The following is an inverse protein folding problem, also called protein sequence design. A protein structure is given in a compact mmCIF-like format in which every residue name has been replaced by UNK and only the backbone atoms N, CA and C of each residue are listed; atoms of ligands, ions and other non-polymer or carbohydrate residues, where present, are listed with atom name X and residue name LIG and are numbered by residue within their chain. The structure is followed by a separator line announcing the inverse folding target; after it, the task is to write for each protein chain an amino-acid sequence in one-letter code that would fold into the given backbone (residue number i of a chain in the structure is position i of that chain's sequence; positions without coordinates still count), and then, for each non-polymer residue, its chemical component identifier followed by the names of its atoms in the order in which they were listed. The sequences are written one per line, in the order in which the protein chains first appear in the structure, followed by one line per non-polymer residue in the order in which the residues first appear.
data_IF_712510222899
#
_entry.id   IF_712510222899
#
_cell.length_a   1.000
_cell.length_b   1.000
_cell.length_c   1.000
_cell.angle_alpha   90.00
_cell.angle_beta   90.00
_cell.angle_gamma   90.00
#
_symmetry.space_group_name_H-M   'P 1'
#
loop_
_entity.id
_entity.type
_entity.pdbx_description
1 polymer ?
#
# COMPACT_ATOMS: atom_id res chain seq x y z
N UNK A 1 21.79 -14.14 16.84
CA UNK A 1 20.74 -12.96 16.92
C UNK A 1 20.47 -12.65 18.07
N UNK A 2 20.29 -11.57 18.59
CA UNK A 2 19.91 -11.00 19.56
C UNK A 2 18.75 -11.33 20.39
N UNK A 3 18.71 -12.04 21.44
CA UNK A 3 16.92 -12.90 21.81
C UNK A 3 16.21 -12.04 22.98
N UNK A 4 17.56 -11.18 23.71
CA UNK A 4 17.47 -10.64 24.94
C UNK A 4 17.06 -9.31 24.82
N UNK A 5 16.38 -8.62 23.61
CA UNK A 5 16.15 -7.35 22.93
C UNK A 5 15.06 -7.00 22.62
N UNK A 6 13.96 -6.33 22.66
CA UNK A 6 12.61 -6.55 21.80
C UNK A 6 13.34 -5.59 20.40
N UNK A 7 12.57 -6.42 19.53
CA UNK A 7 12.81 -6.06 17.83
C UNK A 7 11.44 -6.13 17.21
N UNK A 8 11.18 -5.14 16.45
CA UNK A 8 9.91 -5.15 15.89
C UNK A 8 9.52 -6.40 15.04
N UNK A 9 8.37 -6.87 15.07
CA UNK A 9 7.51 -7.93 14.27
C UNK A 9 7.39 -7.47 12.77
N UNK A 10 7.45 -6.49 12.29
CA UNK A 10 7.62 -5.40 11.07
C UNK A 10 8.77 -6.32 10.28
N UNK A 11 9.82 -6.11 11.02
CA UNK A 11 11.18 -6.55 9.93
C UNK A 11 11.39 -7.87 10.62
N UNK A 12 10.95 -8.84 11.51
CA UNK A 12 11.31 -9.95 11.79
C UNK A 12 10.57 -10.75 10.97
N UNK A 13 9.26 -10.62 10.49
CA UNK A 13 8.13 -11.45 10.38
C UNK A 13 7.54 -11.16 9.57
N UNK A 14 6.98 -9.76 8.91
CA UNK A 14 6.02 -9.97 8.16
C UNK A 14 6.72 -9.13 6.65
N UNK A 15 7.63 -7.91 7.08
CA UNK A 15 8.14 -7.10 5.60
C UNK A 15 9.03 -8.26 4.70
N UNK A 16 9.32 -7.51 3.35
CA UNK A 16 10.50 -8.68 2.47
C UNK A 16 12.00 -7.33 2.97
N UNK A 17 12.73 -8.42 2.76
CA UNK A 17 14.35 -8.11 2.52
C UNK A 17 14.87 -6.74 1.63
N UNK A 18 13.73 -6.48 0.94
CA UNK A 18 13.71 -6.01 -0.56
C UNK A 18 13.74 -4.24 0.57
N UNK A 19 12.10 -4.57 0.88
CA UNK A 19 11.86 -3.33 1.80
C UNK A 19 12.41 -2.48 3.01
N UNK A 20 13.03 -3.54 3.43
CA UNK A 20 13.85 -3.24 4.88
C UNK A 20 14.72 -3.16 4.26
N UNK A 21 15.78 -2.96 2.79
CA UNK A 21 16.92 -3.05 2.81
C UNK A 21 16.87 -1.37 2.43
N UNK A 22 15.64 -0.52 1.78
CA UNK A 22 15.32 0.74 1.29
C UNK A 22 15.44 1.78 3.20
N UNK A 23 14.93 1.34 3.53
CA UNK A 23 14.91 1.89 4.81
C UNK A 23 16.40 1.62 6.23
N UNK A 24 17.21 0.66 5.61
CA UNK A 24 18.27 0.38 6.35
C UNK A 24 18.87 1.64 6.77
N UNK A 25 19.91 1.38 7.75
CA UNK A 25 20.85 2.21 8.02
C UNK A 25 21.78 2.67 6.75
N UNK A 26 22.62 1.29 6.30
CA UNK A 26 23.24 1.57 5.33
C UNK A 26 22.77 2.46 4.05
N UNK A 27 21.66 2.03 3.39
CA UNK A 27 20.91 2.94 2.33
C UNK A 27 20.84 4.44 2.62
N UNK A 28 20.38 4.55 3.87
CA UNK A 28 20.34 6.25 4.59
C UNK A 28 21.19 6.84 4.62
N UNK A 29 22.88 6.75 4.82
CA UNK A 29 23.77 7.15 4.94
C UNK A 29 24.78 6.56 3.95
N UNK A 30 24.75 6.15 2.91
CA UNK A 30 25.13 6.15 1.62
C UNK A 30 24.30 7.14 1.11
N UNK A 31 22.61 6.97 0.92
CA UNK A 31 22.38 8.18 0.41
C UNK A 31 22.67 10.21 0.68
N UNK A 32 23.36 9.89 2.26
CA UNK A 32 23.79 11.08 2.15
C UNK A 32 24.98 11.61 1.77
N UNK A 33 25.77 10.25 1.52
CA UNK A 33 26.68 10.43 0.89
C UNK A 33 27.21 11.24 -0.90
N UNK A 34 25.83 10.26 -1.20
CA UNK A 34 25.36 10.51 -2.55
C UNK A 34 25.21 12.10 -2.36
N UNK A 35 24.44 12.50 -1.79
CA UNK A 35 23.85 13.91 -1.82
C UNK A 35 25.19 14.77 -1.78
N UNK A 36 26.04 14.28 -0.81
CA UNK A 36 27.24 15.56 -0.27
C UNK A 36 28.19 15.57 -1.26
N UNK A 37 28.63 14.03 -2.44
CA UNK A 37 29.42 14.17 -3.38
C UNK A 37 28.62 14.80 -4.53
N UNK A 38 26.96 15.00 -4.84
CA UNK A 38 26.30 15.62 -5.75
C UNK A 38 26.40 17.21 -5.15
N UNK A 39 26.19 17.79 -3.99
CA UNK A 39 26.51 18.79 -3.70
C UNK A 39 28.07 19.47 -4.04
N UNK A 40 29.03 18.55 -3.82
CA UNK A 40 30.34 19.14 -4.28
C UNK A 40 30.70 18.96 -5.58
N UNK A 41 30.14 18.27 -6.53
CA UNK A 41 29.99 18.31 -8.00
C UNK A 41 29.57 19.25 -8.61
N UNK A 42 28.75 19.29 -7.92
CA UNK A 42 27.78 20.71 -8.55
C UNK A 42 28.30 22.35 -7.97
N UNK A 43 28.87 22.31 -7.10
CA UNK A 43 29.45 23.56 -6.74
C UNK A 43 30.93 23.79 -7.79
N UNK A 44 31.57 22.67 -7.88
CA UNK A 44 33.07 22.33 -8.35
C UNK A 44 32.30 23.13 -10.03
N UNK A 45 31.42 22.54 -10.76
CA UNK A 45 30.50 23.02 -11.88
C UNK A 45 30.12 24.50 -12.02
N UNK A 46 30.00 24.84 -10.78
CA UNK A 46 29.83 26.59 -10.35
C UNK A 46 30.83 27.46 -10.31
N UNK A 47 31.73 26.80 -10.42
CA UNK A 47 33.25 27.66 -10.10
C UNK A 47 33.65 27.35 -8.85
N UNK A 48 33.18 27.22 -8.05
CA UNK A 48 33.91 26.94 -5.99
C UNK A 48 34.86 26.32 -6.65
N UNK A 49 36.24 26.71 -5.71
CA UNK A 49 37.39 25.78 -5.47
C UNK A 49 37.67 24.39 -5.19
N UNK A 50 36.58 23.66 -5.59
CA UNK A 50 37.13 22.10 -5.40
C UNK A 50 37.65 21.48 -6.68
N UNK A 51 38.67 20.55 -6.12
CA UNK A 51 39.04 19.84 -6.70
C UNK A 51 38.92 18.32 -7.50
N UNK A 52 39.04 17.52 -8.73
CA UNK A 52 38.65 16.62 -9.20
C UNK A 52 39.07 15.86 -8.17
N UNK A 53 40.30 15.47 -7.55
CA UNK A 53 40.94 14.65 -6.89
C UNK A 53 40.18 14.90 -5.28
N UNK A 54 39.42 15.75 -4.64
CA UNK A 54 38.40 15.64 -3.90
C UNK A 54 37.32 15.08 -3.81
N UNK A 55 36.78 14.97 -4.81
CA UNK A 55 35.81 14.69 -5.44
C UNK A 55 35.32 12.73 -5.62
N UNK A 56 36.89 12.26 -6.25
CA UNK A 56 37.42 11.06 -6.49
C UNK A 56 37.50 10.13 -5.25
N UNK A 57 38.03 11.04 -3.94
CA UNK A 57 38.51 10.22 -2.97
C UNK A 57 36.71 10.45 -2.19
N UNK A 58 35.99 11.16 -2.30
CA UNK A 58 34.25 11.46 -1.36
C UNK A 58 33.67 9.93 -2.07
N UNK A 59 34.21 9.90 -3.52
CA UNK A 59 33.43 8.29 -4.20
C UNK A 59 34.17 7.47 -3.84
N UNK A 60 35.20 7.35 -3.72
CA UNK A 60 35.91 5.61 -3.56
C UNK A 60 35.61 5.26 -2.08
N UNK A 61 34.88 6.57 -1.06
CA UNK A 61 34.58 6.11 -0.13
C UNK A 61 32.83 5.69 0.20
N UNK A 62 32.51 6.14 -0.84
CA UNK A 62 31.28 6.38 -0.65
C UNK A 62 29.97 5.14 0.30
N UNK A 63 30.42 3.85 0.28
CA UNK A 63 30.14 2.71 1.06
C UNK A 63 30.87 2.06 2.34
N UNK A 64 32.11 3.10 2.28
CA UNK A 64 32.86 2.84 3.68
C UNK A 64 32.58 3.20 5.03
N UNK A 65 31.39 3.32 5.58
CA UNK A 65 31.01 4.05 7.10
C UNK A 65 31.12 3.30 7.75
N UNK A 66 32.20 3.83 8.38
CA UNK A 66 32.58 3.42 10.32
C UNK A 66 31.52 3.73 11.17
N UNK A 67 30.38 2.70 11.67
CA UNK A 67 29.45 3.09 12.54
C UNK A 67 29.85 3.34 13.64
N UNK A 68 30.85 2.70 14.28
CA UNK A 68 31.32 2.82 15.56
C UNK A 68 31.84 4.12 15.77
N UNK A 69 32.87 4.47 15.04
CA UNK A 69 33.54 6.07 14.71
C UNK A 69 31.80 6.91 14.90
N UNK A 70 31.30 6.67 13.80
CA UNK A 70 30.05 7.98 14.02
C UNK A 70 28.94 8.01 15.04
N UNK A 71 29.22 6.69 15.64
CA UNK A 71 28.29 6.54 17.09
C UNK A 71 28.81 7.37 18.17
N UNK A 72 30.54 7.20 18.40
CA UNK A 72 31.35 7.67 19.42
C UNK A 72 31.22 9.40 18.95
N UNK A 73 31.70 9.94 18.11
CA UNK A 73 31.26 11.11 17.42
C UNK A 73 29.69 11.60 17.65
N UNK A 74 28.67 10.79 17.45
CA UNK A 74 27.20 11.43 17.63
C UNK A 74 27.03 11.55 19.18
N UNK A 75 28.12 10.35 20.04
CA UNK A 75 27.84 10.71 21.62
C UNK A 75 28.47 11.77 22.21
N UNK A 76 29.56 12.50 21.80
CA UNK A 76 29.94 13.67 21.89
C UNK A 76 29.70 14.61 21.47
N UNK A 77 29.13 14.75 20.62
CA UNK A 77 28.55 15.81 19.51
C UNK A 77 27.14 16.52 20.17
N UNK A 78 26.31 15.23 19.92
CA UNK A 78 25.32 14.87 20.22
C UNK A 78 23.91 15.93 18.63
N UNK A 79 24.60 15.19 17.74
CA UNK A 79 24.27 15.82 16.23
C UNK A 79 24.65 14.44 15.22
N UNK A 80 23.73 13.93 15.10
CA UNK A 80 23.36 12.96 13.93
C UNK A 80 24.20 13.40 12.44
N UNK A 81 24.13 14.48 11.58
CA UNK A 81 24.72 14.72 10.77
C UNK A 81 26.07 14.86 10.89
N UNK A 82 26.38 15.92 12.03
CA UNK A 82 27.71 16.09 11.99
C UNK A 82 28.62 15.15 12.46
N UNK A 83 27.94 13.95 12.86
CA UNK A 83 28.87 12.91 13.45
C UNK A 83 29.04 12.42 12.02
N UNK A 84 28.11 12.21 11.14
CA UNK A 84 28.97 12.09 9.68
C UNK A 84 29.62 12.12 8.86
N UNK A 85 29.79 13.92 9.04
CA UNK A 85 30.52 14.67 8.41
C UNK A 85 31.53 14.32 9.11
N UNK A 86 31.67 14.26 9.90
CA UNK A 86 33.52 14.38 10.95
C UNK A 86 33.67 12.61 10.00
N UNK A 87 32.61 11.64 10.61
CA UNK A 87 33.39 10.17 9.71
C UNK A 87 33.81 10.13 8.65
N UNK A 88 32.75 10.75 7.59
CA UNK A 88 33.50 10.56 6.67
C UNK A 88 34.68 11.09 6.04
N UNK A 89 34.74 13.11 7.12
CA UNK A 89 35.89 13.91 6.59
C UNK A 89 36.95 12.91 6.86
N UNK A 90 37.26 11.65 8.01
CA UNK A 90 38.32 11.47 8.36
C UNK A 90 38.30 10.06 7.20
N UNK A 91 37.49 9.81 6.44
CA UNK A 91 38.14 8.80 5.78
C UNK A 91 38.34 9.62 3.88
N UNK A 92 37.51 10.42 4.45
CA UNK A 92 38.10 11.64 2.91
C UNK A 92 39.31 13.15 3.82
N UNK A 93 40.39 13.09 3.98
CA UNK A 93 41.02 14.10 4.50
C UNK A 93 41.34 15.15 3.66
N UNK A 94 41.73 14.80 2.35
CA UNK A 94 41.68 15.82 1.50
C UNK A 94 40.30 16.40 1.21
N UNK A 95 39.18 15.83 1.11
CA UNK A 95 38.08 16.68 0.97
C UNK A 95 36.79 16.92 2.27
N UNK A 96 37.77 16.57 3.43
CA UNK A 96 36.57 16.63 4.68
C UNK A 96 36.83 18.28 5.00
N UNK A 97 37.34 19.92 4.02
CA UNK A 97 37.13 21.22 4.80
C UNK A 97 36.01 21.35 3.43
N UNK A 98 35.51 20.50 2.34
CA UNK A 98 34.15 20.54 1.39
C UNK A 98 33.23 19.63 1.65
N UNK A 99 33.11 18.74 2.87
CA UNK A 99 31.99 17.95 3.36
C UNK A 99 30.92 18.69 3.57
N UNK A 100 29.25 18.79 3.01
CA UNK A 100 28.49 19.79 3.46
C UNK A 100 28.32 21.14 3.53
N UNK A 101 29.26 21.89 2.99
CA UNK A 101 29.82 23.16 2.36
C UNK A 101 28.56 23.80 2.07
N UNK A 102 28.02 25.21 3.07
CA UNK A 102 26.55 26.08 2.56
C UNK A 102 25.59 25.16 2.88
N UNK A 103 25.79 23.73 3.34
CA UNK A 103 24.56 22.40 3.47
C UNK A 103 23.93 23.35 4.98
N UNK A 104 22.65 22.69 5.39
CA UNK A 104 22.37 22.58 6.83
C UNK A 104 21.82 20.83 6.85
N UNK A 105 21.82 20.10 7.96
CA UNK A 105 21.17 18.73 8.54
C UNK A 105 20.36 18.72 7.58
N UNK A 106 19.27 19.53 7.01
CA UNK A 106 18.05 19.08 6.46
C UNK A 106 18.16 19.13 4.83
N UNK A 107 19.43 19.22 4.31
CA UNK A 107 19.80 18.79 2.84
C UNK A 107 20.10 17.81 2.52
N UNK A 108 20.80 16.75 3.44
CA UNK A 108 20.86 15.10 3.92
C UNK A 108 19.43 14.56 4.44
N UNK A 109 19.32 15.13 5.50
CA UNK A 109 17.89 14.61 6.18
C UNK A 109 16.41 14.22 4.91
N UNK A 110 16.18 15.69 4.80
CA UNK A 110 15.05 15.55 4.06
C UNK A 110 14.95 14.82 3.00
N UNK A 111 16.22 15.24 1.70
CA UNK A 111 16.13 14.95 1.06
C UNK A 111 16.75 13.61 0.30
N UNK A 112 17.16 12.86 1.93
CA UNK A 112 17.12 11.15 1.46
C UNK A 112 15.68 10.92 1.84
N UNK A 113 15.39 11.59 2.57
CA UNK A 113 13.88 11.15 3.13
C UNK A 113 13.25 11.04 2.23
N UNK A 114 12.73 11.58 1.24
CA UNK A 114 12.04 11.78 -0.18
C UNK A 114 12.47 10.93 -1.42
N UNK A 115 13.81 10.61 -1.47
CA UNK A 115 14.51 9.64 -1.91
C UNK A 115 14.24 8.12 -1.61
N UNK A 116 14.27 7.98 -0.31
CA UNK A 116 13.87 6.34 0.04
C UNK A 116 12.48 6.79 0.16
N UNK A 117 11.60 7.53 0.29
CA UNK A 117 9.97 7.27 0.07
C UNK A 117 9.46 7.05 -1.55
N UNK A 118 10.55 7.33 -2.69
CA UNK A 118 10.22 7.26 -4.12
C UNK A 118 10.61 6.08 -3.89
N UNK A 119 11.64 5.17 -3.77
CA UNK A 119 12.16 4.31 -3.80
C UNK A 119 11.17 2.93 -3.22
N UNK A 120 11.04 3.42 -2.33
CA UNK A 120 9.66 2.55 -1.35
C UNK A 120 8.49 2.44 -2.13
N UNK A 121 8.01 3.45 -2.64
CA UNK A 121 6.61 3.68 -3.79
C UNK A 121 6.96 2.96 -5.09
N UNK A 122 8.18 2.98 -5.55
CA UNK A 122 8.06 2.18 -6.69
C UNK A 122 7.94 0.67 -6.48
N UNK A 123 8.65 0.20 -5.57
CA UNK A 123 9.00 -1.04 -4.61
C UNK A 123 7.03 -1.62 -4.82
N UNK A 124 5.85 -0.70 -3.89
CA UNK A 124 5.02 -0.98 -3.39
C UNK A 124 4.00 -0.95 -5.02
N UNK A 125 4.16 0.16 -6.14
CA UNK A 125 3.68 -0.23 -7.14
C UNK A 125 3.95 -1.76 -8.29
N UNK A 126 4.88 -2.16 -7.81
CA UNK A 126 5.66 -3.64 -8.17
C UNK A 126 5.05 -4.59 -7.79
N UNK A 127 4.46 -4.58 -6.57
CA UNK A 127 3.96 -5.32 -5.74
C UNK A 127 2.16 -5.26 -6.21
N UNK A 128 1.68 -4.16 -6.41
CA UNK A 128 0.48 -3.99 -7.01
C UNK A 128 0.16 -4.61 -8.35
N UNK A 129 0.92 -4.24 -9.01
CA UNK A 129 1.10 -4.36 -10.37
C UNK A 129 1.09 -6.00 -10.46
N UNK A 130 1.88 -7.01 -9.85
CA UNK A 130 1.87 -8.21 -9.42
C UNK A 130 0.58 -8.95 -8.86
N UNK A 131 -0.11 -7.95 -8.18
CA UNK A 131 -1.35 -8.18 -7.40
C UNK A 131 -2.07 -8.46 -8.53
N UNK A 132 -2.84 -7.25 -9.11
CA UNK A 132 -3.52 -6.98 -10.59
C UNK A 132 -3.20 -7.94 -11.34
N UNK A 133 -1.50 -8.75 -11.60
CA UNK A 133 -1.96 -9.62 -12.71
C UNK A 133 -2.35 -10.94 -12.21
N UNK A 134 -1.88 -11.56 -10.84
CA UNK A 134 -2.67 -12.53 -10.29
C UNK A 134 -4.07 -12.35 -9.92
N UNK A 135 -5.05 -11.03 -9.77
CA UNK A 135 -6.48 -11.13 -10.17
C UNK A 135 -6.95 -11.31 -11.23
N UNK A 136 -6.23 -11.14 -12.58
CA UNK A 136 -6.96 -10.93 -13.77
C UNK A 136 -6.74 -12.43 -14.08
N UNK A 137 -5.64 -12.79 -14.18
CA UNK A 137 -5.28 -13.91 -14.25
C UNK A 137 -6.77 -15.50 -13.27
N UNK A 138 -7.13 -15.05 -12.02
CA UNK A 138 -7.79 -15.66 -11.54
C UNK A 138 -9.39 -15.10 -11.93
N UNK A 139 -9.35 -13.69 -12.24
CA UNK A 139 -11.01 -13.35 -13.06
C UNK A 139 -11.29 -13.62 -14.32
N UNK A 140 -10.27 -14.11 -15.28
CA UNK A 140 -10.43 -15.22 -16.19
C UNK A 140 -10.75 -16.62 -16.35
N UNK A 141 -10.34 -17.11 -15.01
CA UNK A 141 -10.33 -18.85 -14.87
C UNK A 141 -11.77 -18.81 -14.41
N UNK A 142 -12.01 -18.47 -13.41
CA UNK A 142 -13.67 -18.32 -13.19
C UNK A 142 -14.46 -17.07 -13.75
N UNK A 143 -14.37 -16.71 -14.77
CA UNK A 143 -15.55 -15.62 -15.51
C UNK A 143 -17.01 -16.08 -15.79
N UNK A 144 -16.60 -17.68 -15.79
CA UNK A 144 -17.61 -18.26 -16.16
C UNK A 144 -18.48 -19.19 -15.00
N UNK A 145 -18.28 -19.10 -13.92
CA UNK A 145 -18.48 -19.58 -12.87
C UNK A 145 -19.40 -18.67 -12.15
N UNK A 146 -20.93 -19.13 -11.91
CA UNK A 146 -21.70 -18.68 -11.58
C UNK A 146 -21.43 -18.46 -10.05
N UNK A 147 -22.25 -17.96 -9.22
CA UNK A 147 -22.19 -17.53 -7.91
C UNK A 147 -23.50 -16.16 -7.24
N UNK A 148 -23.61 -16.64 -6.18
CA UNK A 148 -24.19 -15.61 -5.50
C UNK A 148 -23.95 -14.33 -5.28
N UNK A 149 -24.11 -13.00 -5.53
CA UNK A 149 -24.10 -11.81 -5.07
C UNK A 149 -24.45 -11.87 -3.78
N UNK A 150 -24.49 -10.78 -3.06
CA UNK A 150 -25.00 -10.26 -2.02
C UNK A 150 -25.02 -8.82 -1.43
N UNK A 151 -26.19 -8.21 -1.19
CA UNK A 151 -26.14 -6.94 -0.93
C UNK A 151 -27.15 -7.35 0.48
N UNK A 152 -26.50 -6.11 1.45
CA UNK A 152 -26.58 -5.78 2.81
C UNK A 152 -26.77 -7.16 3.66
N UNK A 153 -25.77 -8.04 2.76
CA UNK A 153 -25.14 -9.12 3.66
C UNK A 153 -26.83 -10.21 3.14
N UNK A 154 -26.90 -10.09 2.02
CA UNK A 154 -28.16 -11.08 1.85
C UNK A 154 -28.13 -11.62 0.63
N UNK A 155 -28.65 -12.56 0.35
CA UNK A 155 -28.71 -12.90 -1.89
C UNK A 155 -29.53 -12.23 -2.26
N UNK A 156 -28.80 -11.59 -3.35
CA UNK A 156 -29.66 -10.75 -3.97
C UNK A 156 -30.02 -11.33 -5.51
N UNK A 157 -28.74 -11.15 -6.61
CA UNK A 157 -28.58 -11.94 -7.59
C UNK A 157 -27.47 -12.57 -8.03
N UNK A 158 -27.19 -13.91 -9.28
CA UNK A 158 -26.58 -14.14 -9.92
C UNK A 158 -25.32 -13.45 -10.26
N UNK A 159 -23.93 -13.80 -10.08
CA UNK A 159 -23.39 -13.08 -10.77
C UNK A 159 -21.81 -14.02 -10.64
N UNK A 160 -20.64 -13.87 -11.38
CA UNK A 160 -19.31 -14.88 -11.32
C UNK A 160 -18.35 -14.79 -10.37
N UNK A 161 -17.50 -15.37 -9.95
CA UNK A 161 -16.73 -15.62 -9.20
C UNK A 161 -15.62 -14.76 -9.97
N UNK A 162 -15.19 -14.84 -11.20
CA UNK A 162 -14.47 -13.83 -11.90
C UNK A 162 -15.22 -12.51 -11.75
N UNK A 163 -15.82 -11.98 -11.63
CA UNK A 163 -16.75 -10.83 -11.81
C UNK A 163 -16.51 -10.33 -10.61
N UNK A 164 -16.20 -11.02 -9.35
CA UNK A 164 -16.13 -10.63 -8.14
C UNK A 164 -14.93 -10.49 -7.70
N UNK A 165 -13.76 -10.99 -8.35
CA UNK A 165 -12.20 -10.84 -8.45
C UNK A 165 -12.11 -9.65 -9.22
N UNK A 166 -12.71 -9.15 -10.32
CA UNK A 166 -13.03 -7.55 -10.99
C UNK A 166 -13.36 -6.42 -9.73
N UNK A 167 -14.11 -6.78 -8.64
CA UNK A 167 -14.05 -5.74 -8.08
C UNK A 167 -13.03 -5.27 -6.92
N UNK A 168 -12.32 -6.47 -6.77
CA UNK A 168 -10.91 -6.24 -6.19
C UNK A 168 -9.94 -5.55 -6.40
N UNK A 169 -9.86 -6.21 -7.75
CA UNK A 169 -8.61 -5.68 -9.10
C UNK A 169 -9.08 -3.64 -9.25
N UNK A 170 -10.78 -3.48 -9.50
CA UNK A 170 -11.53 -2.30 -9.78
C UNK A 170 -10.47 -1.14 -8.59
N UNK A 171 -10.67 -1.80 -7.07
CA UNK A 171 -9.90 -1.44 -5.93
C UNK A 171 -8.38 -1.08 -6.50
N UNK A 172 -7.86 -1.74 -6.12
CA UNK A 172 -5.97 -1.99 -6.82
C UNK A 172 -5.48 -0.82 -7.46
N UNK A 173 -6.40 -0.86 -8.86
CA UNK A 173 -5.88 0.47 -9.66
C UNK A 173 -6.23 1.45 -9.66
N UNK A 174 -7.47 1.48 -8.90
CA UNK A 174 -7.70 3.56 -8.12
C UNK A 174 -6.25 3.48 -7.73
N UNK A 175 -5.81 2.52 -6.66
CA UNK A 175 -4.51 2.58 -5.61
C UNK A 175 -3.42 3.03 -6.31
N UNK A 176 -3.13 2.04 -7.56
CA UNK A 176 -1.76 2.73 -8.68
C UNK A 176 -2.05 4.60 -9.42
N UNK A 177 -3.56 4.39 -9.80
CA UNK A 177 -3.44 5.68 -10.03
C UNK A 177 -3.35 6.63 -9.10
N UNK A 178 -3.58 6.74 -7.55
CA UNK A 178 -3.09 7.87 -6.81
C UNK A 178 -1.72 7.49 -6.13
N UNK A 179 -1.08 6.27 -6.34
CA UNK A 179 0.39 6.12 -6.03
C UNK A 179 1.55 7.01 -7.47
N UNK A 180 0.80 6.39 -8.53
CA UNK A 180 1.75 7.08 -9.44
C UNK A 180 1.28 8.85 -9.41
N UNK A 181 0.23 9.40 -9.51
CA UNK A 181 -0.21 10.66 -8.89
C UNK A 181 0.91 11.23 -7.85
N UNK A 182 1.27 10.47 -7.27
CA UNK A 182 2.37 11.14 -5.82
C UNK A 182 3.61 10.70 -6.36
N UNK A 183 4.41 9.76 -6.79
CA UNK A 183 5.58 9.27 -7.44
C UNK A 183 5.74 10.91 -8.43
N UNK A 184 4.93 11.59 -9.32
CA UNK A 184 5.31 12.40 -10.33
C UNK A 184 5.24 13.63 -9.71
N UNK A 185 4.69 14.08 -8.28
CA UNK A 185 4.54 14.83 -7.62
C UNK A 185 5.29 15.20 -6.58
N UNK A 186 6.28 13.77 -6.30
CA UNK A 186 7.39 14.33 -4.95
C UNK A 186 8.28 14.99 -5.99
N UNK A 187 9.17 15.78 -4.37
CA UNK A 187 9.97 17.03 -4.80
C UNK A 187 10.95 16.70 -3.84
N UNK A 188 12.01 16.77 -4.49
CA UNK A 188 13.67 17.35 -3.22
C UNK A 188 13.10 18.50 -2.40
N UNK A 189 13.99 18.50 -1.38
CA UNK A 189 13.99 19.94 -0.49
C UNK A 189 14.68 20.86 -1.36
N UNK A 190 15.60 20.01 -2.12
CA UNK A 190 16.86 20.77 -2.45
C UNK A 190 18.13 21.48 -1.42
N UNK A 191 18.43 22.68 -2.23
CA UNK A 191 19.81 23.78 -1.33
C UNK A 191 18.91 24.44 -0.34
N UNK A 192 18.34 24.67 0.16
CA UNK A 192 17.28 25.84 0.79
C UNK A 192 17.83 26.46 2.12
N UNK A 193 18.79 25.71 2.67
CA UNK A 193 20.14 26.60 3.83
C UNK A 193 18.67 26.75 5.30
N UNK A 194 19.29 27.15 6.21
CA UNK A 194 18.75 27.41 7.47
C UNK A 194 17.35 27.98 7.70
N UNK A 195 16.85 28.20 6.38
CA UNK A 195 15.57 29.20 6.72
C UNK A 195 14.33 29.13 5.52
N UNK A 196 14.96 28.54 4.56
CA UNK A 196 14.83 28.18 3.12
C UNK A 196 14.95 29.55 2.43
N UNK A 197 16.05 30.30 2.62
CA UNK A 197 16.08 31.32 1.37
C UNK A 197 17.55 31.04 0.90
N UNK A 198 18.27 30.07 1.06
CA UNK A 198 19.59 29.71 0.46
C UNK A 198 20.67 30.93 0.77
N UNK A 199 20.90 31.38 1.74
CA UNK A 199 21.66 32.22 1.86
C UNK A 199 23.21 31.66 2.13
N UNK A 200 23.55 30.87 2.73
CA UNK A 200 24.50 30.25 2.53
C UNK A 200 25.02 30.22 1.16
N UNK A 201 24.48 29.55 0.24
CA UNK A 201 24.98 29.37 -0.83
C UNK A 201 25.13 30.96 -1.69
N UNK A 202 24.00 31.09 -1.51
CA UNK A 202 24.07 32.86 -2.36
C UNK A 202 25.61 33.55 -1.98
N UNK A 203 25.75 33.58 -0.56
CA UNK A 203 27.52 33.98 0.31
C UNK A 203 28.33 33.26 -0.89
N UNK A 204 28.00 32.03 -0.98
CA UNK A 204 29.51 31.12 -1.61
C UNK A 204 29.04 31.72 -3.08
N UNK A 205 28.53 31.91 -3.59
CA UNK A 205 28.54 32.60 -5.22
C UNK A 205 28.17 34.06 -5.35
N UNK A 206 28.65 34.33 -4.70
CA UNK A 206 29.27 35.92 -4.40
C UNK A 206 27.80 36.99 -4.72
N UNK A 207 26.64 36.22 -4.01
CA UNK A 207 25.84 37.09 -4.59
C UNK A 207 24.99 36.62 -5.96
N UNK A 208 25.10 35.97 -6.68
CA UNK A 208 24.94 35.18 -7.98
C UNK A 208 23.49 34.56 -7.76
N UNK A 209 22.55 34.80 -7.77
CA UNK A 209 20.87 33.85 -7.81
C UNK A 209 20.78 32.75 -8.52
N UNK A 210 21.19 33.22 -9.80
CA UNK A 210 20.95 32.13 -10.86
C UNK A 210 22.41 30.92 -10.63
N UNK A 211 23.29 31.19 -10.06
CA UNK A 211 23.93 30.26 -9.66
C UNK A 211 23.22 29.11 -8.15
N UNK A 212 22.75 29.69 -7.34
CA UNK A 212 21.86 28.72 -6.47
C UNK A 212 20.76 28.35 -7.21
N UNK A 213 19.93 28.76 -8.14
CA UNK A 213 19.35 28.06 -9.03
C UNK A 213 19.77 26.79 -9.95
N UNK A 214 20.70 27.18 -10.18
CA UNK A 214 21.83 25.91 -11.05
C UNK A 214 22.28 24.63 -10.11
N UNK A 215 22.44 25.03 -9.14
CA UNK A 215 22.90 24.09 -8.29
C UNK A 215 21.90 23.23 -7.96
N UNK A 216 20.25 23.43 -7.41
CA UNK A 216 19.50 22.54 -6.96
C UNK A 216 18.88 22.10 -8.12
N UNK A 217 18.90 22.77 -9.57
CA UNK A 217 18.91 21.69 -10.95
C UNK A 217 19.96 20.72 -11.19
N UNK A 218 21.23 21.23 -11.10
CA UNK A 218 22.16 20.19 -11.23
C UNK A 218 22.06 18.59 -10.13
N UNK A 219 21.77 19.24 -8.62
CA UNK A 219 21.81 17.84 -7.63
C UNK A 219 20.81 17.19 -7.88
N UNK A 220 19.62 17.80 -8.27
CA UNK A 220 18.17 17.03 -8.89
C UNK A 220 18.36 16.03 -9.62
N UNK A 221 19.37 16.99 -10.82
CA UNK A 221 19.95 15.80 -11.98
C UNK A 221 20.63 14.52 -11.27
N UNK A 222 21.39 14.85 -10.59
CA UNK A 222 22.62 13.96 -10.28
C UNK A 222 21.77 12.78 -9.30
N UNK A 223 20.73 13.31 -9.01
CA UNK A 223 19.93 11.87 -7.68
C UNK A 223 18.86 11.42 -8.55
N UNK A 224 18.59 11.69 -9.85
CA UNK A 224 17.55 10.95 -10.39
C UNK A 224 16.22 11.66 -10.13
N UNK A 225 16.16 12.83 -9.18
CA UNK A 225 14.90 13.64 -8.86
C UNK A 225 14.54 14.62 -9.95
N UNK A 226 13.39 14.82 -10.40
CA UNK A 226 13.49 15.90 -11.52
C UNK A 226 12.95 17.14 -10.99
N UNK A 227 12.52 17.62 -9.53
CA UNK A 227 11.85 18.96 -9.28
C UNK A 227 12.45 18.74 -7.30
N UNK A 228 12.79 20.37 -7.30
CA UNK A 228 12.81 20.66 -6.18
C UNK A 228 11.47 21.41 -5.64
N UNK A 229 11.69 21.59 -4.04
CA UNK A 229 10.65 22.39 -3.44
C UNK A 229 10.63 24.12 -4.02
N UNK A 230 9.66 24.62 -4.50
CA UNK A 230 9.92 26.29 -5.01
C UNK A 230 10.39 26.91 -3.79
N UNK A 231 9.51 26.57 -3.05
CA UNK A 231 9.55 27.11 -1.26
C UNK A 231 9.53 26.66 -0.01
N UNK A 232 10.32 26.47 0.71
CA UNK A 232 10.28 25.80 1.66
C UNK A 232 10.51 26.84 3.21
N UNK A 233 10.73 26.09 4.28
CA UNK A 233 11.28 26.49 5.26
C UNK A 233 12.96 25.51 4.98
N UNK A 234 13.91 25.30 6.60
CA UNK A 234 14.52 24.67 6.49
C UNK A 234 14.43 22.97 5.58
N UNK A 235 13.09 22.52 6.26
CA UNK A 235 12.56 21.50 6.12
C UNK A 235 11.39 21.75 4.68
N UNK A 236 10.92 20.24 4.21
CA UNK A 236 10.12 20.49 3.09
C UNK A 236 8.71 20.24 3.96
N UNK A 237 7.55 20.30 3.26
CA UNK A 237 6.85 20.80 3.87
C UNK A 237 5.96 18.99 4.08
N UNK A 238 5.78 19.07 5.59
CA UNK A 238 5.14 17.94 6.19
C UNK A 238 4.09 16.80 5.48
N UNK A 239 3.45 18.00 4.86
CA UNK A 239 2.12 17.61 4.15
C UNK A 239 2.74 16.05 2.78
N UNK A 240 3.99 16.26 2.69
CA UNK A 240 4.57 15.61 1.77
C UNK A 240 4.64 14.22 2.43
N UNK A 241 4.56 13.70 3.77
CA UNK A 241 4.94 12.73 4.11
C UNK A 241 3.54 11.97 4.19
N UNK A 242 2.27 13.16 5.03
CA UNK A 242 0.59 12.57 4.66
C UNK A 242 0.39 12.06 3.56
N UNK A 243 0.81 12.93 2.43
CA UNK A 243 0.12 12.57 1.23
C UNK A 243 0.74 11.25 0.49
N UNK A 244 1.99 10.73 0.89
CA UNK A 244 2.49 9.57 0.91
C UNK A 244 1.85 8.37 1.45
N UNK A 245 1.43 8.46 3.03
CA UNK A 245 1.01 7.67 3.78
C UNK A 245 -0.39 7.33 3.54
N UNK A 246 -1.41 8.54 3.15
CA UNK A 246 -2.58 8.48 1.74
C UNK A 246 -2.35 7.20 1.45
N UNK A 247 -1.89 7.17 0.43
CA UNK A 247 -1.71 6.37 -1.21
C UNK A 247 -1.60 5.10 -0.29
N UNK A 248 -0.40 4.94 1.10
CA UNK A 248 -0.50 3.93 1.53
C UNK A 248 -1.71 3.05 2.12
N UNK A 249 -2.48 4.20 3.12
CA UNK A 249 -3.48 3.68 4.10
C UNK A 249 -4.59 3.61 2.67
N UNK A 250 -5.05 3.86 1.49
CA UNK A 250 -5.71 3.47 -0.05
C UNK A 250 -5.54 2.17 0.24
N UNK A 251 -4.61 1.26 -0.02
CA UNK A 251 -4.09 0.34 -0.50
C UNK A 251 -4.45 -0.40 0.74
N UNK A 252 -3.69 0.28 1.90
CA UNK A 252 -4.94 -0.51 3.54
C UNK A 252 -5.66 -0.49 3.35
N UNK A 253 -6.93 -0.12 2.68
CA UNK A 253 -8.55 -0.37 2.70
C UNK A 253 -8.80 -1.25 1.88
N UNK A 254 -8.35 -0.81 0.63
CA UNK A 254 -8.26 -2.17 -0.73
C UNK A 254 -8.01 -3.63 -0.06
N UNK A 255 -6.86 -3.53 0.65
CA UNK A 255 -6.79 -4.88 1.20
C UNK A 255 -7.51 -5.48 2.22
N UNK A 256 -7.84 -4.39 3.24
CA UNK A 256 -8.72 -5.08 4.18
C UNK A 256 -10.13 -5.49 3.25
N UNK A 257 -10.48 -4.66 2.95
CA UNK A 257 -11.71 -4.99 2.00
C UNK A 257 -11.49 -6.79 1.45
N UNK A 258 -10.66 -6.62 0.66
CA UNK A 258 -10.21 -8.15 -0.22
C UNK A 258 -10.47 -9.14 1.24
N UNK A 259 -9.39 -9.32 2.07
CA UNK A 259 -9.16 -10.11 2.96
C UNK A 259 -10.77 -10.47 4.27
N UNK A 260 -11.51 -9.12 3.83
CA UNK A 260 -12.90 -9.65 5.17
C UNK A 260 -13.90 -10.51 3.82
N UNK A 261 -13.76 -10.23 2.66
CA UNK A 261 -14.63 -11.08 1.71
C UNK A 261 -14.00 -12.61 1.55
N UNK A 262 -12.78 -12.36 1.51
CA UNK A 262 -11.88 -14.09 1.60
C UNK A 262 -12.72 -14.88 2.87
N UNK A 263 -12.47 -13.99 4.16
CA UNK A 263 -12.68 -14.72 5.29
C UNK A 263 -14.30 -14.87 5.52
N UNK A 264 -15.23 -14.16 4.81
CA UNK A 264 -16.64 -14.31 4.62
C UNK A 264 -16.86 -15.64 3.76
N UNK A 265 -15.90 -15.42 2.13
CA UNK A 265 -15.85 -16.53 1.43
C UNK A 265 -15.77 -18.36 2.31
N UNK A 266 -14.84 -18.50 2.97
CA UNK A 266 -14.43 -19.21 3.14
C UNK A 266 -15.54 -19.98 4.08
N UNK A 267 -16.09 -18.75 5.36
CA UNK A 267 -17.13 -19.22 6.32
C UNK A 267 -18.16 -19.66 5.39
N UNK A 268 -18.27 -19.36 4.50
CA UNK A 268 -19.43 -20.36 3.73
C UNK A 268 -18.91 -21.46 2.85
N UNK A 269 -18.06 -21.87 3.04
CA UNK A 269 -17.04 -22.70 2.52
C UNK A 269 -16.78 -22.65 1.28
N UNK A 270 -17.00 -21.81 0.31
CA UNK A 270 -16.89 -21.74 -0.91
C UNK A 270 -15.00 -21.41 -1.36
N UNK A 271 -14.94 -20.86 -0.78
CA UNK A 271 -13.12 -20.46 -0.71
C UNK A 271 -12.19 -20.95 0.69
N UNK A 272 -10.88 -21.23 0.40
CA UNK A 272 -9.85 -21.63 0.90
C UNK A 272 -8.81 -20.91 0.96
N UNK A 273 -8.01 -20.24 1.55
CA UNK A 273 -6.69 -19.63 1.12
C UNK A 273 -5.42 -21.20 0.81
N UNK A 274 -4.46 -20.81 0.63
CA UNK A 274 -3.16 -21.39 0.35
C UNK A 274 -3.19 -22.31 1.48
N UNK A 275 -2.89 -23.56 1.75
CA UNK A 275 -2.73 -24.45 2.94
C UNK A 275 -1.13 -25.43 2.70
N UNK A 276 -0.24 -25.50 3.03
CA UNK A 276 0.78 -25.62 3.06
C UNK A 276 0.48 -27.18 3.66
N UNK A 277 1.67 -28.70 3.05
CA UNK A 277 1.42 -29.70 3.20
C UNK A 277 1.28 -29.85 4.96
N UNK A 278 2.22 -29.26 5.79
CA UNK A 278 2.76 -29.65 7.35
C UNK A 278 2.01 -28.52 7.79
N UNK A 279 1.39 -27.79 7.44
CA UNK A 279 0.88 -26.36 8.14
C UNK A 279 -0.35 -26.94 9.19
N UNK A 280 -0.27 -26.32 10.48
CA UNK A 280 -1.41 -26.38 11.23
C UNK A 280 -2.37 -25.36 11.30
N UNK A 281 -3.46 -25.73 10.99
CA UNK A 281 -4.65 -24.41 11.14
C UNK A 281 -5.10 -24.61 12.16
N UNK A 282 -5.32 -25.39 13.38
CA UNK A 282 -5.62 -25.22 14.79
C UNK A 282 -5.04 -26.10 15.46
N UNK A 283 -4.59 -25.71 16.70
CA UNK A 283 -4.16 -27.30 17.80
C UNK A 283 -5.04 -27.73 18.54
N UNK A 284 -6.32 -27.27 18.36
CA UNK A 284 -7.43 -28.37 19.15
C UNK A 284 -7.83 -29.38 18.26
N UNK A 285 -8.17 -28.45 16.94
CA UNK A 285 -8.69 -28.86 15.55
C UNK A 285 -8.05 -29.30 14.71
N UNK A 286 -7.66 -30.32 14.21
CA UNK A 286 -6.69 -30.98 12.99
C UNK A 286 -7.61 -30.52 11.91
N UNK A 287 -8.17 -30.90 11.37
CA UNK A 287 -9.16 -30.54 10.00
C UNK A 287 -9.85 -28.80 9.88
N UNK A 288 -9.34 -28.11 11.17
CA UNK A 288 -10.05 -26.80 10.64
C UNK A 288 -9.15 -25.48 10.10
N UNK A 289 -9.46 -25.44 8.96
CA UNK A 289 -8.79 -24.45 7.64
C UNK A 289 -8.93 -22.74 8.19
N UNK A 290 -7.93 -22.26 9.03
CA UNK A 290 -8.33 -20.71 9.85
C UNK A 290 -7.70 -20.04 8.40
N UNK A 291 -8.04 -18.94 7.88
CA UNK A 291 -8.02 -18.00 6.87
C UNK A 291 -6.83 -17.29 7.37
N UNK A 292 -6.01 -17.11 7.85
CA UNK A 292 -5.12 -17.16 8.58
C UNK A 292 -4.36 -15.89 8.17
N UNK A 293 -4.00 -16.06 6.95
CA UNK A 293 -2.96 -14.72 6.17
C UNK A 293 -4.18 -13.74 5.72
N UNK A 294 -5.40 -13.84 5.56
CA UNK A 294 -6.69 -12.57 5.64
C UNK A 294 -6.67 -12.08 6.61
N UNK A 295 -6.57 -12.97 8.14
CA UNK A 295 -6.31 -12.50 9.28
C UNK A 295 -5.20 -11.49 9.53
N UNK A 296 -4.25 -11.62 8.94
CA UNK A 296 -3.01 -11.10 9.48
C UNK A 296 -3.17 -9.56 8.27
N UNK A 297 -3.63 -9.75 6.97
CA UNK A 297 -3.78 -8.47 5.97
C UNK A 297 -4.58 -7.36 6.57
N UNK A 298 -5.97 -8.17 7.02
CA UNK A 298 -7.25 -7.12 7.70
C UNK A 298 -6.54 -6.22 9.47
N UNK A 299 -5.29 -6.97 9.69
CA UNK A 299 -4.51 -6.74 11.00
C UNK A 299 -3.49 -5.63 10.96
N UNK A 300 -2.66 -6.11 10.07
CA UNK A 300 -1.44 -4.79 9.17
C UNK A 300 -2.10 -4.01 8.80
N UNK A 301 -3.23 -4.02 7.58
CA UNK A 301 -4.39 -2.78 7.28
C UNK A 301 -4.40 -1.68 8.13
N UNK A 302 -5.00 -2.15 9.33
CA UNK A 302 -6.04 -1.47 10.62
C UNK A 302 -4.56 -0.65 10.89
N UNK A 303 -3.32 -0.99 11.50
CA UNK A 303 -2.34 -0.52 11.52
C UNK A 303 -1.90 0.92 10.72
N UNK A 304 -1.68 0.33 9.08
CA UNK A 304 -1.54 1.64 8.28
C UNK A 304 -2.66 2.76 8.32
N UNK A 305 -4.02 2.45 8.08
CA UNK A 305 -4.78 3.19 8.11
C UNK A 305 -4.45 4.42 9.34
N UNK A 306 -4.61 3.69 10.70
CA UNK A 306 -3.80 4.40 12.24
C UNK A 306 -3.12 5.45 12.31
N UNK A 307 -1.91 5.14 11.69
CA UNK A 307 -0.88 5.48 11.31
C UNK A 307 -0.59 6.26 10.77
N UNK A 308 -1.60 6.64 9.37
CA UNK A 308 -2.04 7.87 8.99
C UNK A 308 -2.20 9.06 9.70
N UNK A 309 -2.72 9.28 10.63
CA UNK A 309 -2.91 10.11 11.57
C UNK A 309 -1.99 10.91 12.15
N UNK A 310 -0.74 10.05 12.38
CA UNK A 310 0.70 10.52 13.01
C UNK A 310 0.86 11.79 11.84
N UNK A 311 0.84 11.16 10.30
CA UNK A 311 1.64 12.36 9.83
C UNK A 311 1.12 13.69 9.78
N UNK A 312 -0.85 13.49 9.60
CA UNK A 312 -1.80 14.24 9.51
C UNK A 312 -1.09 15.46 10.76
N UNK A 313 -1.70 14.91 11.83
CA UNK A 313 -0.91 15.83 13.23
C UNK A 313 0.21 16.28 13.37
N UNK A 314 1.30 15.20 12.68
CA UNK A 314 2.83 16.20 12.71
C UNK A 314 2.78 17.58 11.51
N UNK A 315 2.17 17.30 10.50
CA UNK A 315 1.92 18.31 9.29
C UNK A 315 1.12 19.64 10.01
N UNK A 316 -0.20 19.37 10.79
CA UNK A 316 -0.71 20.65 11.38
C UNK A 316 0.45 21.51 13.02
N UNK A 317 1.27 20.37 13.25
CA UNK A 317 1.85 20.85 14.28
C UNK A 317 3.17 21.47 14.31
N UNK A 318 3.52 21.95 12.78
CA UNK A 318 4.97 22.74 12.16
C UNK A 318 4.49 23.96 12.34
N UNK A 319 5.57 24.78 12.69
CA UNK A 319 5.43 26.27 12.86
C UNK A 319 6.70 26.98 12.52
N UNK A 320 6.51 28.12 12.18
CA UNK A 320 7.88 28.82 11.34
C UNK A 320 8.32 28.13 9.89
N UNK A 321 9.88 27.85 10.44
CA UNK A 321 11.15 27.70 9.17
C UNK A 321 11.26 26.19 10.23
N UNK A 322 11.00 26.15 10.60
CA UNK A 322 11.47 24.67 11.63
C UNK A 322 11.18 24.67 13.28
N UNK A 323 10.31 23.31 13.22
CA UNK A 323 10.29 22.50 14.56
C UNK A 323 10.73 21.02 14.83
N UNK A 324 11.34 20.77 16.37
CA UNK A 324 12.24 19.21 15.70
C UNK A 324 11.39 18.22 15.97
N UNK A 325 9.39 18.18 16.30
CA UNK A 325 9.02 17.65 16.85
C UNK A 325 8.39 16.80 15.61
N UNK A 326 8.34 16.74 14.37
CA UNK A 326 8.49 15.97 13.68
C UNK A 326 9.23 14.45 13.72
N UNK A 327 10.49 14.85 13.67
CA UNK A 327 11.66 14.40 13.61
C UNK A 327 11.63 12.71 14.66
N UNK A 328 11.49 12.57 15.34
CA UNK A 328 10.76 11.61 16.33
C UNK A 328 9.91 10.62 15.90
N UNK A 329 9.08 11.45 15.16
CA UNK A 329 7.56 10.74 14.74
C UNK A 329 7.65 10.11 13.26
N UNK A 330 8.48 10.70 12.23
CA UNK A 330 8.66 10.61 11.34
C UNK A 330 9.05 9.26 10.81
N UNK A 331 10.40 9.04 11.57
CA UNK A 331 11.43 7.85 11.65
C UNK A 331 10.59 6.84 12.13
N UNK A 332 9.86 6.60 12.61
CA UNK A 332 8.55 5.51 13.13
C UNK A 332 7.84 5.40 12.09
N UNK A 333 6.52 6.57 12.02
CA UNK A 333 5.44 6.03 10.94
C UNK A 333 5.50 6.02 9.48
N UNK A 334 6.75 6.55 9.06
CA UNK A 334 7.03 6.41 7.54
C UNK A 334 7.42 5.58 7.40
N UNK A 335 8.66 4.90 7.75
CA UNK A 335 9.51 3.59 7.27
C UNK A 335 8.06 2.56 7.85
N UNK A 336 7.38 2.37 9.11
CA UNK A 336 7.08 1.27 9.43
C UNK A 336 5.53 1.22 8.42
N UNK A 337 5.21 2.26 7.93
CA UNK A 337 3.67 2.43 7.30
C UNK A 337 4.07 1.91 5.90
N UNK A 338 5.51 1.75 5.31
CA UNK A 338 6.00 1.03 4.19
C UNK A 338 6.18 -0.75 4.31
N UNK A 339 6.77 -0.84 5.46
CA UNK A 339 6.89 -2.25 5.85
C UNK A 339 5.75 -2.79 5.73
N UNK A 340 4.85 -2.27 6.73
CA UNK A 340 3.51 -3.09 6.81
C UNK A 340 2.66 -3.32 5.73
N UNK A 341 2.73 -2.31 4.53
CA UNK A 341 2.34 -2.16 3.00
C UNK A 341 2.68 -2.95 2.64
N UNK A 342 3.76 -3.16 2.38
CA UNK A 342 4.83 -4.71 1.91
C UNK A 342 4.40 -5.95 1.91
N UNK A 343 4.29 -5.92 3.32
CA UNK A 343 4.09 -7.01 4.23
C UNK A 343 2.31 -7.55 3.83
N UNK A 344 1.26 -6.35 3.37
CA UNK A 344 -0.07 -7.00 3.32
C UNK A 344 -0.06 -7.48 1.40
N UNK A 345 1.01 -6.59 0.86
CA UNK A 345 0.84 -7.28 -0.45
C UNK A 345 0.96 -8.44 -0.75
N UNK A 346 2.45 -8.57 -0.46
CA UNK A 346 2.89 -10.33 -0.34
C UNK A 346 1.76 -11.27 -0.08
N UNK A 347 1.57 -10.65 1.25
CA UNK A 347 0.56 -11.64 1.60
C UNK A 347 -1.01 -11.63 0.90
N UNK A 348 -1.72 -10.34 0.03
CA UNK A 348 -2.29 -10.79 -0.51
C UNK A 348 -1.93 -11.74 -2.15
N UNK A 349 -0.92 -11.28 -2.91
CA UNK A 349 -0.45 -11.67 -3.83
C UNK A 349 -0.44 -13.32 -3.43
N UNK A 350 0.07 -13.59 -2.36
CA UNK A 350 0.16 -15.27 -1.72
C UNK A 350 -1.46 -15.71 -1.37
N UNK A 351 -2.16 -14.87 -1.38
CA UNK A 351 -3.66 -15.56 -0.97
C UNK A 351 -4.26 -15.84 -2.57
N UNK A 352 -4.38 -14.77 -3.48
CA UNK A 352 -4.78 -14.59 -4.63
C UNK A 352 -4.56 -16.05 -5.62
N UNK A 353 -2.49 -15.88 -5.25
CA UNK A 353 -2.43 -16.93 -6.66
C UNK A 353 -2.59 -18.40 -6.33
N UNK A 354 -3.06 -18.82 -4.68
CA UNK A 354 -3.42 -20.01 -4.52
C UNK A 354 -4.64 -20.67 -3.20
N UNK A 355 -5.68 -19.43 -4.01
CA UNK A 355 -6.86 -19.48 -3.51
C UNK A 355 -7.84 -20.63 -3.97
N UNK A 356 -7.76 -21.73 -3.11
CA UNK A 356 -9.21 -22.81 -3.99
C UNK A 356 -10.45 -22.87 -4.07
N UNK A 357 -11.21 -22.40 -4.79
CA UNK A 357 -12.57 -22.37 -5.05
C UNK A 357 -12.87 -23.39 -5.14
N UNK A 358 -14.63 -23.13 -4.96
CA UNK A 358 -15.47 -25.01 -4.49
C UNK A 358 -16.42 -24.91 -4.98
N UNK A 359 -16.42 -25.24 -6.82
CA UNK A 359 -17.27 -24.87 -7.46
C UNK A 359 -19.01 -25.55 -6.68
N UNK A 360 -19.02 -26.97 -6.45
CA UNK A 360 -19.61 -28.06 -5.89
C UNK A 360 -20.60 -27.02 -4.45
N UNK A 361 -19.68 -26.42 -3.78
CA UNK A 361 -20.20 -25.57 -2.27
C UNK A 361 -21.38 -24.58 -2.93
N UNK A 362 -20.62 -24.07 -4.17
CA UNK A 362 -21.32 -22.49 -4.52
C UNK A 362 -22.45 -22.72 -5.29
N UNK A 363 -22.08 -23.92 -6.05
CA UNK A 363 -23.53 -24.34 -6.87
C UNK A 363 -24.46 -24.38 -6.05
N UNK A 364 -24.26 -25.11 -4.58
CA UNK A 364 -25.29 -25.22 -3.78
C UNK A 364 -25.72 -24.63 -3.28
N UNK A 365 -25.15 -23.25 -2.81
CA UNK A 365 -25.47 -22.50 -2.59
C UNK A 365 -26.65 -21.30 -3.22
N UNK A 366 -25.77 -21.91 -4.31
CA UNK A 366 -27.10 -20.58 -5.81
C UNK A 366 -28.00 -21.31 -6.28
N UNK A 367 -28.04 -22.49 -6.14
CA UNK A 367 -29.50 -23.84 -6.24
C UNK A 367 -30.36 -23.25 -5.28
N UNK A 368 -30.18 -23.30 -3.25
CA UNK A 368 -30.89 -22.90 -2.75
C UNK A 368 -31.96 -21.82 -2.79
N UNK A 369 -31.21 -20.76 -3.22
CA UNK A 369 -31.47 -19.43 -3.58
C UNK A 369 -32.08 -19.46 -5.38
N UNK A 370 -31.65 -19.29 -5.99
CA UNK A 370 -32.55 -19.61 -7.34
C UNK A 370 -33.53 -19.14 -7.70
N UNK A 371 -34.84 -20.61 -6.82
CA UNK A 371 -36.33 -19.93 -6.96
C UNK A 371 -36.66 -18.41 -6.84
N UNK A 372 -35.82 -18.19 -5.59
CA UNK A 372 -36.48 -16.78 -5.39
C UNK A 372 -36.25 -15.69 -6.21
N UNK A 373 -35.01 -15.81 -6.95
CA UNK A 373 -34.15 -15.15 -8.13
C UNK A 373 -35.37 -14.83 -9.43
N UNK A 374 -35.56 -16.25 -9.36
CA UNK A 374 -36.01 -16.52 -10.37
C UNK A 374 -37.59 -15.88 -10.93
N UNK A 375 -38.49 -15.70 -9.97
CA UNK A 375 -39.79 -15.33 -9.72
C UNK A 375 -39.85 -13.82 -11.07
N UNK A 376 -38.86 -13.09 -10.50
CA UNK A 376 -38.78 -11.58 -12.01
C UNK A 376 -39.08 -12.38 -13.19
N UNK A 377 -38.04 -13.36 -13.72
CA UNK A 377 -38.39 -13.65 -14.63
C UNK A 377 -39.39 -14.56 -15.32
N UNK A 378 -40.25 -15.16 -14.18
CA UNK A 378 -41.19 -16.19 -14.52
C UNK A 378 -42.94 -15.18 -14.46
N UNK A 379 -42.63 -13.90 -13.86
CA UNK A 379 -43.35 -12.83 -14.40
C UNK A 379 -43.83 -12.41 -14.95
N UNK A 380 -42.38 -12.04 -15.82
CA UNK A 380 -42.19 -11.31 -16.89
C UNK A 380 -42.30 -12.19 -18.24
N UNK A 381 -42.15 -13.80 -17.88
CA UNK A 381 -42.53 -14.58 -19.01
C UNK A 381 -43.98 -14.72 -19.02
N UNK A 382 -44.74 -14.97 -18.00
CA UNK A 382 -46.01 -15.27 -18.18
C UNK A 382 -46.99 -14.24 -18.41
N UNK A 383 -46.68 -12.87 -18.33
CA UNK A 383 -47.10 -11.56 -18.80
C UNK A 383 -47.22 -11.68 -20.39
N UNK A 384 -45.93 -11.33 -20.63
CA UNK A 384 -45.45 -11.56 -22.01
C UNK A 384 -45.88 -12.54 -22.75
N UNK A 385 -46.05 -13.85 -22.61
CA UNK A 385 -46.27 -15.24 -23.15
C UNK A 385 -47.76 -15.73 -23.06
N UNK A 386 -48.03 -15.76 -22.05
CA UNK A 386 -49.37 -16.29 -21.39
C UNK A 386 -50.72 -15.20 -21.76
N UNK A 387 -50.38 -14.44 -21.90
CA UNK A 387 -51.52 -12.80 -21.32
C UNK A 387 -51.44 -12.96 -20.04
N UNK A 388 -50.84 -12.91 -19.13
CA UNK A 388 -51.28 -13.05 -17.43
C UNK A 388 -51.32 -11.65 -17.16
N UNK A 389 -52.01 -11.28 -15.95
CA UNK A 389 -52.55 -9.74 -15.08
C UNK A 389 -50.98 -9.78 -14.22
N UNK A 390 -50.26 -8.74 -14.67
CA UNK A 390 -48.67 -8.51 -13.92
C UNK A 390 -48.98 -8.33 -12.42
N UNK A 391 -50.37 -8.02 -11.63
CA UNK A 391 -50.38 -7.34 -10.45
C UNK A 391 -50.73 -9.09 -9.61
N UNK A 392 -51.73 -9.67 -10.29
CA UNK A 392 -52.38 -10.83 -9.71
C UNK A 392 -51.12 -11.93 -9.57
N UNK A 393 -49.99 -11.53 -11.26
CA UNK A 393 -48.90 -12.65 -10.68
C UNK A 393 -48.28 -12.68 -9.86
N UNK A 394 -47.95 -10.98 -9.20
CA UNK A 394 -47.22 -10.84 -8.64
C UNK A 394 -47.33 -10.90 -7.27
N UNK A 395 -48.65 -10.55 -6.93
CA UNK A 395 -49.60 -11.28 -5.39
C UNK A 395 -49.32 -12.88 -5.40
N UNK A 396 -49.85 -13.60 -6.37
CA UNK A 396 -49.76 -15.02 -6.04
C UNK A 396 -47.93 -15.45 -6.19
N UNK A 397 -47.19 -14.85 -6.70
CA UNK A 397 -45.60 -14.95 -6.33
C UNK A 397 -45.37 -14.61 -4.99
N UNK A 398 -45.82 -13.41 -4.45
CA UNK A 398 -45.58 -13.00 -3.35
C UNK A 398 -45.91 -14.40 -2.15
N UNK A 399 -47.33 -14.79 -2.43
CA UNK A 399 -48.18 -15.45 -1.36
C UNK A 399 -46.89 -16.57 -1.40
N UNK A 400 -46.80 -17.46 -2.82
CA UNK A 400 -45.89 -18.36 -2.73
C UNK A 400 -44.48 -18.54 -2.19
N UNK A 401 -43.95 -17.38 -2.03
CA UNK A 401 -42.92 -17.11 -1.79
C UNK A 401 -42.46 -16.98 -0.44
N UNK A 402 -43.40 -16.45 0.41
CA UNK A 402 -44.02 -16.28 1.68
C UNK A 402 -44.16 -17.96 2.29
N UNK A 403 -44.99 -18.70 1.74
CA UNK A 403 -44.60 -19.65 1.83
C UNK A 403 -43.40 -21.09 1.64
N UNK A 404 -43.18 -20.61 0.92
CA UNK A 404 -41.53 -21.03 0.59
C UNK A 404 -40.47 -20.68 1.36
N UNK A 405 -40.32 -19.63 1.57
CA UNK A 405 -39.48 -19.11 2.82
C UNK A 405 -39.58 -19.74 4.39
N UNK A 406 -40.87 -19.93 4.85
CA UNK A 406 -41.13 -20.55 6.01
C UNK A 406 -40.80 -21.81 5.84
N UNK A 407 -40.96 -22.58 4.97
CA UNK A 407 -40.29 -24.08 4.53
C UNK A 407 -39.43 -24.04 5.16
N UNK A 408 -38.69 -23.12 3.93
CA UNK A 408 -36.77 -23.25 4.29
C UNK A 408 -36.39 -22.76 6.10
N UNK A 409 -37.06 -21.62 6.34
CA UNK A 409 -36.60 -21.26 7.64
C UNK A 409 -36.58 -21.70 9.02
N UNK A 410 -37.97 -21.92 8.93
CA UNK A 410 -38.95 -22.57 10.47
C UNK A 410 -38.54 -24.01 10.37
N UNK A 411 -38.88 -24.46 8.86
CA UNK A 411 -38.44 -26.39 8.84
C UNK A 411 -37.35 -26.79 8.47
N UNK A 412 -36.37 -26.12 7.69
CA UNK A 412 -35.20 -26.29 7.47
C UNK A 412 -35.25 -27.32 6.74
N UNK A 413 -36.28 -27.46 5.41
CA UNK A 413 -36.51 -28.16 4.31
C UNK A 413 -35.89 -27.65 3.17
N UNK A 414 -36.05 -28.11 1.97
CA UNK A 414 -35.54 -26.96 0.93
C UNK A 414 -36.16 -26.08 0.09
N UNK A 415 -36.16 -25.26 -0.87
CA UNK A 415 -37.34 -24.64 -1.33
C UNK A 415 -37.97 -24.94 -2.23
N UNK A 416 -39.12 -25.06 -2.26
CA UNK A 416 -39.93 -25.41 -3.36
C UNK A 416 -41.25 -24.56 -4.01
N UNK A 417 -40.61 -23.44 -3.75
CA UNK A 417 -41.30 -22.12 -4.83
C UNK A 417 -41.52 -22.89 -6.22
N UNK A 418 -40.87 -23.41 -6.90
CA UNK A 418 -40.86 -23.34 -8.45
C UNK A 418 -42.18 -24.52 -8.39
N UNK A 419 -41.78 -25.65 -7.39
CA UNK A 419 -43.29 -26.57 -7.25
C UNK A 419 -44.33 -26.01 -6.65
N UNK A 420 -44.12 -25.12 -6.29
CA UNK A 420 -45.53 -23.65 -5.82
C UNK A 420 -45.94 -23.49 -7.27
N UNK A 421 -45.34 -22.54 -7.69
CA UNK A 421 -45.50 -22.27 -9.29
C UNK A 421 -46.35 -23.16 -10.21
N UNK A 422 -45.61 -24.09 -10.09
CA UNK A 422 -45.81 -24.71 -11.01
C UNK A 422 -47.26 -25.17 -11.49
N UNK A 423 -47.71 -25.57 -9.66
CA UNK A 423 -48.80 -25.95 -9.35
C UNK A 423 -49.96 -25.45 -9.66
N UNK A 424 -50.09 -23.87 -9.48
CA UNK A 424 -50.64 -22.59 -9.59
C UNK A 424 -51.13 -22.13 -11.19
N UNK A 425 -52.52 -22.49 -11.13
CA UNK A 425 -52.78 -22.04 -12.92
C UNK A 425 -53.13 -21.23 -12.95
N UNK A 426 -53.11 -20.03 -12.06
CA UNK A 426 -53.21 -18.72 -12.77
C UNK A 426 -51.77 -18.37 -13.81
N UNK A 427 -50.79 -19.31 -13.50
CA UNK A 427 -49.53 -18.79 -14.42
C UNK A 427 -49.93 -19.45 -15.56
N UNK A 428 -50.65 -20.47 -15.83
CA UNK A 428 -50.67 -20.73 -17.59
C UNK A 428 -49.18 -21.60 -17.96
N UNK A 429 -48.40 -22.50 -17.02
CA UNK A 429 -47.11 -22.92 -17.72
C UNK A 429 -47.28 -24.13 -17.66
N UNK A 430 -46.91 -24.71 -18.67
CA UNK A 430 -46.88 -26.67 -19.13
C UNK A 430 -45.61 -27.07 -18.19
N UNK A 431 -45.49 -28.42 -18.23
CA UNK A 431 -44.60 -28.79 -17.55
C UNK A 431 -43.33 -28.76 -18.32
N UNK A 432 -43.22 -28.52 -19.41
CA UNK A 432 -41.85 -28.32 -20.31
C UNK A 432 -41.31 -26.46 -20.16
N UNK A 433 -42.40 -25.63 -19.88
CA UNK A 433 -41.70 -24.29 -19.04
C UNK A 433 -41.55 -24.17 -17.87
#
# INVERSE_FOLDING_TARGET
MRTDIYQSPLCERYASKEMQSIFSNDRKFTTWRELWIALAESEQELGLPISDEQIREMKSQISNIDYEKAKKYESELRHDVMAHVHTYGDACPNAAGIIHLGATSCYVGDNTDIILMQSALIQIKNLLLNAVEALSEFAMEYKGLPTLAYTHFQAAQPTTVGKRACLWMNDLLFDIEQLDFQLNNLKLLGCKGTTGTGASFLELFDGDEKKVELLEQKIAGKIGVSKCQSVSGQTYTRKADFAVLQVLSGIAQSASKFSSDIRLLSHLKEVDEPFEEKQIGSSAMAYKRNPMRSERIASLARYVICDLQNTAITASAQWFERTLDDSANKRLSVPEAFLATDAILNLYINVIRGLKVYPAVIKKHLDAELPFMATENILMYCVKNKGGDRQKLHEAIRKHSVKAAEQVKTYGKDNDLIERIKSDESFGLTESE
#
